data_IF_813350321403
#
_entry.id   IF_813350321403
#
_cell.length_a   1.000
_cell.length_b   1.000
_cell.length_c   1.000
_cell.angle_alpha   90.00
_cell.angle_beta   90.00
_cell.angle_gamma   90.00
#
_symmetry.space_group_name_H-M   'P 1'
#
loop_
_entity.id
_entity.type
_entity.pdbx_description
1 polymer ?
#
# COMPACT_ATOMS: atom_id res chain seq x y z
N UNK A 1 8.38 -27.06 64.31
CA UNK A 1 8.99 -25.44 63.69
C UNK A 1 10.09 -25.57 62.59
N UNK A 2 9.74 -24.52 61.70
CA UNK A 2 9.10 -23.31 61.67
C UNK A 2 9.51 -23.46 59.83
N UNK A 3 7.95 -23.79 58.96
CA UNK A 3 7.98 -23.24 57.87
C UNK A 3 7.63 -22.02 57.60
N UNK A 4 8.62 -20.70 57.08
CA UNK A 4 8.33 -19.74 56.87
C UNK A 4 7.71 -19.46 55.46
N UNK A 5 6.82 -19.45 55.09
CA UNK A 5 6.16 -18.57 54.17
C UNK A 5 7.00 -17.76 53.55
N UNK A 6 7.13 -17.79 52.36
CA UNK A 6 7.35 -16.38 51.47
C UNK A 6 6.33 -16.43 50.27
N UNK A 7 6.32 -15.18 50.24
CA UNK A 7 4.26 -14.44 49.38
C UNK A 7 4.20 -14.79 48.15
N UNK A 8 3.79 -15.72 47.36
CA UNK A 8 3.27 -14.99 46.33
C UNK A 8 2.85 -13.85 45.89
N UNK A 9 3.42 -13.34 45.29
CA UNK A 9 2.77 -12.09 44.45
C UNK A 9 2.27 -12.20 43.48
N UNK A 10 1.06 -11.44 43.10
CA UNK A 10 0.26 -11.57 42.18
C UNK A 10 0.60 -11.57 40.95
N UNK A 11 0.40 -11.81 39.50
CA UNK A 11 0.84 -11.59 38.73
C UNK A 11 -0.03 -10.42 38.18
N UNK A 12 0.79 -9.30 38.04
CA UNK A 12 -0.03 -7.36 37.61
C UNK A 12 0.73 -8.72 35.73
N UNK A 13 -0.92 -8.41 35.40
CA UNK A 13 -0.90 -7.96 33.85
C UNK A 13 -0.59 -7.07 33.21
N UNK A 14 0.69 -7.11 32.07
CA UNK A 14 0.97 -6.73 31.46
C UNK A 14 0.14 -5.94 30.35
N UNK A 15 -0.17 -4.98 30.51
CA UNK A 15 -0.87 -4.29 29.75
C UNK A 15 -0.60 -4.46 28.02
N UNK A 16 -0.93 -4.84 27.00
CA UNK A 16 -0.69 -4.61 25.83
C UNK A 16 -0.37 -3.91 25.23
N UNK A 17 0.54 -3.81 24.12
CA UNK A 17 0.88 -2.40 23.64
C UNK A 17 -0.03 -2.39 22.55
N UNK A 18 -0.44 -1.34 22.52
CA UNK A 18 -2.20 -0.62 22.04
C UNK A 18 -1.75 -0.73 20.10
N UNK A 19 -2.12 -1.45 19.61
CA UNK A 19 -1.53 -1.63 18.35
C UNK A 19 -2.37 -0.24 17.76
N UNK A 20 -1.15 0.41 16.66
CA UNK A 20 -0.91 1.91 16.06
C UNK A 20 -2.47 1.68 15.24
N UNK A 21 -3.12 2.64 15.91
CA UNK A 21 -4.58 2.87 15.33
C UNK A 21 -4.29 3.32 13.57
N UNK A 22 -5.08 2.85 12.92
CA UNK A 22 -5.15 3.29 11.38
C UNK A 22 -6.15 4.24 11.36
N UNK A 23 -5.94 5.31 12.07
CA UNK A 23 -6.90 6.53 12.17
C UNK A 23 -7.01 6.69 10.42
N UNK A 24 -8.15 6.72 9.38
CA UNK A 24 -8.09 7.41 8.25
C UNK A 24 -8.00 8.18 8.42
N UNK A 25 -7.36 8.98 7.74
CA UNK A 25 -6.12 10.34 7.58
C UNK A 25 -7.57 10.59 6.69
N UNK A 26 -8.77 12.23 7.46
CA UNK A 26 -9.14 12.62 6.39
C UNK A 26 -8.72 13.15 5.39
N UNK A 27 -9.90 12.65 4.31
CA UNK A 27 -9.24 12.77 2.73
C UNK A 27 -8.97 14.30 2.83
N UNK A 28 -8.06 15.07 1.96
CA UNK A 28 -7.80 16.82 1.42
C UNK A 28 -9.13 16.95 1.48
N UNK A 29 -9.74 18.06 2.20
CA UNK A 29 -10.61 19.27 1.46
C UNK A 29 -10.11 19.65 0.53
N UNK A 30 -10.46 19.77 -0.50
CA UNK A 30 -10.18 20.59 -2.02
C UNK A 30 -8.69 19.87 -2.22
N UNK A 31 -8.11 19.63 -3.88
CA UNK A 31 -7.30 19.33 -4.40
C UNK A 31 -5.89 19.85 -4.18
N UNK A 32 -6.32 20.83 -2.82
CA UNK A 32 -4.94 21.84 -2.12
C UNK A 32 -4.12 20.66 -0.69
N UNK A 33 -4.70 19.80 -0.27
CA UNK A 33 -4.15 19.31 0.74
C UNK A 33 -3.46 18.17 0.63
N UNK A 34 -3.64 17.50 -0.98
CA UNK A 34 -2.72 16.64 -1.73
C UNK A 34 -1.58 16.99 -1.90
N UNK A 35 -0.87 18.52 -1.80
CA UNK A 35 0.01 19.13 -1.65
C UNK A 35 0.75 19.50 -0.79
N UNK A 36 0.52 18.79 0.95
CA UNK A 36 1.36 19.26 1.83
C UNK A 36 2.20 18.12 2.30
N UNK A 37 2.95 18.19 1.99
CA UNK A 37 3.85 16.84 2.51
C UNK A 37 5.11 17.74 2.29
N UNK A 38 5.67 18.29 2.90
CA UNK A 38 6.80 19.28 3.60
C UNK A 38 7.98 18.62 2.59
N UNK A 39 8.34 20.03 1.42
CA UNK A 39 9.56 20.34 1.14
C UNK A 39 10.68 19.18 0.86
N UNK A 40 10.86 18.62 -0.14
CA UNK A 40 11.64 17.62 -0.98
C UNK A 40 11.83 18.29 -2.00
N UNK A 41 12.58 19.59 -2.89
CA UNK A 41 12.28 19.89 -4.26
C UNK A 41 12.84 19.00 -5.00
N UNK A 42 12.28 17.47 -5.16
CA UNK A 42 13.71 16.73 -5.92
C UNK A 42 14.72 16.12 -5.87
N UNK A 43 15.33 17.11 -4.89
CA UNK A 43 17.02 17.44 -4.55
C UNK A 43 17.16 16.31 -4.02
N UNK A 44 18.45 15.77 -4.50
CA UNK A 44 18.68 14.55 -3.85
C UNK A 44 20.00 14.94 -2.89
N UNK A 45 19.78 14.21 -1.60
CA UNK A 45 20.96 14.72 -0.11
C UNK A 45 22.10 14.02 -0.55
N UNK A 46 22.92 14.39 -0.77
CA UNK A 46 24.71 13.91 -1.27
C UNK A 46 24.71 13.11 -0.14
N UNK A 47 24.33 13.11 0.77
CA UNK A 47 25.26 12.77 2.41
C UNK A 47 24.00 11.16 2.01
N UNK A 48 22.86 11.36 2.08
CA UNK A 48 22.25 10.39 1.77
C UNK A 48 22.51 9.01 1.29
N UNK A 49 22.72 9.79 -0.29
CA UNK A 49 23.29 9.34 -1.95
C UNK A 49 24.45 8.45 -1.77
N UNK A 50 25.67 8.89 -0.52
CA UNK A 50 26.65 8.10 -0.74
C UNK A 50 26.88 7.27 0.32
N UNK A 51 25.70 7.44 1.81
CA UNK A 51 25.82 6.26 2.75
C UNK A 51 24.91 4.98 1.59
N UNK A 52 23.65 5.18 0.84
CA UNK A 52 23.51 4.20 0.22
C UNK A 52 24.10 3.70 -0.76
N UNK A 53 25.05 4.33 -1.44
CA UNK A 53 26.01 3.77 -2.74
C UNK A 53 27.10 3.34 -1.54
N UNK A 54 27.82 3.06 -0.87
CA UNK A 54 28.33 2.24 -0.07
C UNK A 54 28.10 1.53 0.34
N UNK A 55 26.16 1.31 1.21
CA UNK A 55 25.74 0.21 1.81
C UNK A 55 25.81 -1.04 0.15
N UNK A 56 25.36 -0.45 -1.04
CA UNK A 56 25.13 -1.58 -1.97
C UNK A 56 26.58 -1.93 -2.31
N UNK A 57 27.40 -1.06 -2.53
CA UNK A 57 28.90 -1.84 -2.83
C UNK A 57 29.63 -3.15 -1.77
N UNK A 58 29.42 -2.06 -0.45
CA UNK A 58 29.82 -3.44 0.75
C UNK A 58 28.94 -4.54 0.41
N UNK A 59 27.57 -4.73 0.65
CA UNK A 59 26.56 -5.99 0.13
C UNK A 59 26.68 -6.86 -1.01
N UNK A 60 27.26 -6.08 -2.19
CA UNK A 60 27.40 -6.39 -3.59
C UNK A 60 29.09 -6.01 -4.14
N UNK A 61 29.86 -6.97 -3.66
CA UNK A 61 31.11 -6.29 -3.58
C UNK A 61 31.92 -6.77 -5.22
N UNK A 62 30.95 -7.05 -6.46
CA UNK A 62 31.45 -7.42 -7.62
C UNK A 62 30.31 -6.20 -8.56
N UNK A 63 30.43 -5.18 -8.43
CA UNK A 63 30.26 -4.31 -9.17
C UNK A 63 31.69 -3.91 -10.46
N UNK A 64 30.85 -3.58 -11.49
CA UNK A 64 31.22 -3.30 -12.28
C UNK A 64 32.54 -1.63 -12.55
N UNK A 65 31.36 -1.39 -12.13
CA UNK A 65 32.20 0.40 -11.46
C UNK A 65 32.59 0.82 -10.55
N UNK A 66 34.13 0.92 -9.89
CA UNK A 66 34.65 1.02 -8.51
C UNK A 66 33.70 2.31 -7.69
N UNK A 67 33.87 1.77 -6.24
CA UNK A 67 32.69 2.72 -5.46
C UNK A 67 33.11 4.27 -5.89
N UNK A 68 34.36 4.47 -5.00
CA UNK A 68 35.45 5.93 -5.35
C UNK A 68 34.81 6.52 -7.38
N UNK A 69 34.57 5.51 -8.20
CA UNK A 69 34.41 6.50 -9.78
C UNK A 69 33.30 6.96 -9.31
N UNK A 70 32.05 5.90 -8.71
CA UNK A 70 30.63 6.01 -8.61
C UNK A 70 30.44 7.08 -7.54
N UNK A 71 31.07 7.20 -6.82
CA UNK A 71 30.44 8.25 -5.97
C UNK A 71 31.03 9.53 -6.19
N UNK A 72 32.21 10.09 -7.27
CA UNK A 72 32.46 10.99 -7.76
C UNK A 72 31.20 11.50 -9.04
N UNK A 73 30.89 10.56 -9.73
CA UNK A 73 29.95 10.32 -10.91
C UNK A 73 28.39 10.94 -9.88
N UNK A 74 28.35 10.79 -8.84
CA UNK A 74 26.64 10.60 -8.24
C UNK A 74 27.01 12.26 -7.56
N UNK A 75 28.20 12.32 -7.27
CA UNK A 75 28.47 13.92 -6.65
C UNK A 75 28.44 15.24 -7.97
N UNK A 76 29.00 14.61 -9.03
CA UNK A 76 28.97 15.39 -10.50
C UNK A 76 27.71 15.78 -11.09
N UNK A 77 26.88 14.54 -10.63
CA UNK A 77 25.28 14.58 -11.50
C UNK A 77 24.55 15.60 -10.44
N UNK A 78 24.56 15.46 -9.04
CA UNK A 78 23.78 16.52 -7.95
C UNK A 78 24.50 17.97 -8.18
N UNK A 79 25.61 18.33 -8.17
CA UNK A 79 25.84 19.48 -8.27
C UNK A 79 25.70 20.34 -9.48
N UNK A 80 25.11 19.38 -10.74
CA UNK A 80 25.08 19.65 -12.21
C UNK A 80 23.21 19.61 -12.18
N UNK A 81 22.79 18.73 -11.60
CA UNK A 81 21.10 18.79 -11.91
C UNK A 81 19.97 18.57 -10.44
N UNK A 82 20.82 18.46 -9.36
CA UNK A 82 20.32 18.69 -8.30
C UNK A 82 20.00 16.98 -7.76
N UNK A 83 20.35 16.33 -8.90
CA UNK A 83 19.78 14.77 -8.33
C UNK A 83 20.85 13.47 -8.83
N UNK A 84 20.33 12.55 -8.96
CA UNK A 84 21.40 11.39 -9.62
C UNK A 84 20.74 9.79 -9.77
N UNK A 85 20.60 9.06 -10.80
CA UNK A 85 20.06 8.08 -11.62
C UNK A 85 20.59 7.13 -10.85
N UNK A 86 20.01 6.11 -10.45
CA UNK A 86 20.23 4.84 -10.17
C UNK A 86 20.54 4.25 -11.42
N UNK A 87 21.15 3.19 -10.83
CA UNK A 87 21.29 1.84 -11.88
C UNK A 87 20.11 0.94 -11.67
N UNK A 88 19.78 0.11 -12.31
CA UNK A 88 18.45 -0.77 -12.29
C UNK A 88 19.18 -2.06 -11.00
N UNK A 89 20.18 -2.80 -10.82
CA UNK A 89 20.80 -3.01 -9.51
C UNK A 89 20.51 -2.49 -8.14
N UNK A 90 20.63 -1.03 -7.74
CA UNK A 90 20.88 0.22 -6.95
C UNK A 90 19.49 0.10 -6.50
N UNK A 91 18.80 0.73 -7.67
CA UNK A 91 16.90 0.62 -7.62
C UNK A 91 16.70 -1.08 -6.95
N UNK A 92 16.78 -1.74 -7.50
CA UNK A 92 16.27 -3.39 -6.73
C UNK A 92 16.78 -3.57 -5.46
N UNK A 93 18.40 -2.93 -5.30
CA UNK A 93 18.45 -2.99 -4.31
C UNK A 93 17.98 -2.14 -3.22
N UNK A 94 17.55 -0.89 -3.07
CA UNK A 94 17.41 -0.33 -2.45
C UNK A 94 15.77 -0.24 -2.53
N UNK A 95 14.81 -0.76 -3.17
CA UNK A 95 13.59 -1.17 -2.99
C UNK A 95 13.50 -2.36 -1.69
N UNK A 96 14.33 -3.59 -2.19
CA UNK A 96 14.69 -4.43 -1.07
C UNK A 96 15.04 -4.36 -0.09
N UNK A 97 16.07 -2.79 0.34
CA UNK A 97 16.15 -2.79 1.68
C UNK A 97 15.54 -1.88 2.21
N UNK A 98 14.51 -1.08 1.58
CA UNK A 98 13.38 0.06 1.78
C UNK A 98 12.87 -0.86 2.84
N UNK A 99 12.15 -2.27 2.27
CA UNK A 99 11.12 -3.02 2.69
C UNK A 99 11.48 -3.79 3.78
N UNK A 100 13.00 -4.38 3.89
CA UNK A 100 13.82 -4.92 5.01
C UNK A 100 13.75 -4.01 6.09
N UNK A 101 13.68 -2.73 6.18
CA UNK A 101 13.69 -1.39 6.82
C UNK A 101 12.34 -0.91 7.10
N UNK A 102 11.45 -1.57 6.99
CA UNK A 102 9.81 -1.51 7.17
C UNK A 102 9.20 -1.81 8.32
N UNK A 103 9.58 -1.29 9.01
CA UNK A 103 9.15 -1.41 10.57
C UNK A 103 8.09 -2.08 11.28
N UNK A 104 7.05 -1.42 10.48
CA UNK A 104 5.88 -1.78 10.65
C UNK A 104 5.13 -3.38 9.71
N UNK A 105 6.29 -3.81 8.91
CA UNK A 105 5.24 -4.81 8.21
C UNK A 105 5.87 -6.02 8.75
N UNK A 106 5.22 -7.03 8.94
CA UNK A 106 5.41 -8.19 9.54
C UNK A 106 6.16 -8.98 8.80
N UNK A 107 6.11 -9.09 7.47
CA UNK A 107 6.10 -9.64 6.00
C UNK A 107 7.54 -9.10 5.61
N UNK A 108 8.53 -8.47 6.83
CA UNK A 108 10.05 -8.05 6.00
C UNK A 108 10.97 -9.46 6.13
N UNK A 109 10.76 -10.61 6.46
CA UNK A 109 11.53 -11.85 6.04
C UNK A 109 11.58 -12.07 4.79
N UNK A 110 10.71 -11.94 3.87
CA UNK A 110 10.32 -12.07 2.59
C UNK A 110 11.53 -10.67 1.64
N UNK A 111 11.90 -10.01 1.85
CA UNK A 111 12.49 -9.05 1.57
C UNK A 111 13.11 -8.97 0.39
N UNK A 112 14.61 -10.46 0.53
CA UNK A 112 15.02 -10.69 -0.62
C UNK A 112 14.27 -11.26 -1.97
N UNK A 113 13.48 -11.97 -1.60
CA UNK A 113 12.54 -11.95 -3.18
C UNK A 113 11.61 -11.22 -3.38
N UNK A 114 11.81 -10.01 -3.21
CA UNK A 114 10.90 -8.81 -3.65
C UNK A 114 11.00 -8.52 -5.23
N UNK A 115 10.02 -8.79 -6.23
CA UNK A 115 10.39 -8.73 -7.44
C UNK A 115 10.67 -6.88 -8.02
N UNK A 116 11.09 -6.45 -7.98
CA UNK A 116 11.42 -4.90 -8.17
C UNK A 116 11.35 -4.68 -10.37
N UNK A 117 10.22 -4.24 -10.77
CA UNK A 117 9.40 -3.65 -11.74
C UNK A 117 10.32 -2.25 -12.16
N UNK A 118 11.11 -2.01 -12.77
CA UNK A 118 11.70 -0.60 -13.30
C UNK A 118 10.69 -0.03 -14.15
N UNK A 119 9.87 0.65 -13.85
CA UNK A 119 9.07 1.45 -14.25
C UNK A 119 9.58 3.21 -15.23
N UNK A 120 10.47 3.33 -14.62
CA UNK A 120 11.17 4.78 -14.64
C UNK A 120 10.52 5.45 -15.94
N UNK A 121 10.85 4.64 -16.90
CA UNK A 121 10.79 5.12 -18.26
C UNK A 121 9.31 5.40 -18.70
N UNK A 122 8.41 5.29 -17.92
CA UNK A 122 6.68 5.12 -18.46
C UNK A 122 6.52 6.81 -17.96
N UNK A 123 5.86 7.19 -18.69
CA UNK A 123 5.38 8.84 -18.48
C UNK A 123 3.69 9.14 -18.92
N UNK A 124 3.18 8.40 -20.03
CA UNK A 124 1.79 8.55 -20.40
C UNK A 124 1.40 8.00 -19.14
N UNK A 125 -0.54 8.30 -18.88
CA UNK A 125 -1.41 7.66 -17.88
C UNK A 125 -1.76 6.41 -18.21
N UNK A 126 -1.64 5.73 -19.51
CA UNK A 126 -2.41 4.72 -20.46
C UNK A 126 -1.00 3.95 -20.07
N UNK A 127 0.31 4.20 -20.15
CA UNK A 127 1.74 3.70 -20.03
C UNK A 127 1.84 3.05 -18.71
N UNK A 128 1.36 3.91 -17.25
CA UNK A 128 1.49 3.53 -15.79
C UNK A 128 0.50 2.82 -16.04
N UNK A 129 -0.61 2.93 -16.14
CA UNK A 129 -1.94 1.79 -16.41
C UNK A 129 -1.57 0.42 -16.97
N UNK A 130 -1.27 0.04 -18.11
CA UNK A 130 -0.59 -0.96 -18.09
C UNK A 130 0.35 -1.42 -17.54
N UNK A 131 1.19 -1.07 -16.95
CA UNK A 131 2.24 -1.48 -15.66
C UNK A 131 1.56 -1.89 -14.32
N UNK A 132 0.54 -0.87 -13.95
CA UNK A 132 -0.42 -1.14 -12.47
C UNK A 132 -1.10 -2.47 -12.78
N UNK A 133 -1.60 -2.80 -14.12
CA UNK A 133 -2.24 -4.04 -14.54
C UNK A 133 -1.45 -4.88 -14.50
N UNK A 134 -0.20 -5.16 -15.51
CA UNK A 134 0.84 -6.09 -15.07
C UNK A 134 1.56 -6.22 -13.84
N UNK A 135 1.85 -5.72 -13.18
CA UNK A 135 1.96 -5.21 -11.79
C UNK A 135 1.14 -6.40 -10.60
N UNK A 136 -0.37 -5.87 -10.76
CA UNK A 136 -1.53 -6.65 -10.22
C UNK A 136 -1.17 -8.30 -10.67
N UNK A 137 -1.09 -8.74 -12.09
CA UNK A 137 -0.78 -9.95 -12.84
C UNK A 137 -0.07 -10.52 -12.17
N UNK A 138 1.30 -10.23 -12.15
CA UNK A 138 2.33 -10.52 -11.55
C UNK A 138 2.12 -10.73 -10.19
N UNK A 139 1.90 -10.02 -9.08
CA UNK A 139 1.33 -10.12 -7.80
C UNK A 139 0.16 -11.71 -7.46
N UNK A 140 -0.78 -11.03 -8.28
CA UNK A 140 -1.54 -12.35 -8.12
C UNK A 140 -1.24 -13.94 -8.87
N UNK A 141 -0.51 -13.91 -9.23
CA UNK A 141 0.20 -15.13 -9.75
C UNK A 141 -0.41 -16.69 -9.88
N UNK A 142 -1.95 -16.56 -10.29
CA UNK A 142 -2.63 -17.59 -10.07
C UNK A 142 -3.08 -18.34 -8.51
N UNK A 143 -3.08 -16.95 -7.74
CA UNK A 143 -3.45 -17.08 -6.64
C UNK A 143 -2.49 -17.74 -5.48
N UNK A 144 -0.92 -17.61 -6.12
CA UNK A 144 0.09 -17.85 -5.47
C UNK A 144 1.15 -16.98 -5.47
N UNK A 145 0.13 -15.68 -4.37
CA UNK A 145 0.83 -14.35 -4.23
C UNK A 145 2.12 -14.31 -4.22
N UNK A 146 2.65 -12.89 -4.73
CA UNK A 146 4.01 -12.88 -4.79
C UNK A 146 4.59 -11.15 -4.52
N UNK A 147 5.12 -10.95 -3.82
CA UNK A 147 5.87 -9.75 -3.50
C UNK A 147 6.27 -9.31 -4.33
N UNK A 148 5.89 -7.63 -5.08
CA UNK A 148 6.32 -7.15 -6.13
C UNK A 148 6.08 -5.72 -5.94
N UNK A 149 7.47 -4.35 -6.27
CA UNK A 149 6.76 -3.24 -6.20
C UNK A 149 7.19 -3.11 -7.71
N UNK A 150 6.37 -1.98 -8.35
CA UNK A 150 6.94 -1.47 -9.19
C UNK A 150 7.33 0.02 -9.58
N UNK A 151 7.98 0.56 -9.62
CA UNK A 151 8.91 1.82 -9.66
C UNK A 151 8.95 2.79 -10.84
N UNK A 152 8.10 3.79 -10.18
CA UNK A 152 7.76 4.50 -11.91
C UNK A 152 8.77 5.94 -11.60
N UNK A 153 9.04 6.75 -12.53
CA UNK A 153 9.91 8.13 -12.45
C UNK A 153 10.28 8.72 -11.10
N UNK A 154 11.39 9.12 -10.75
CA UNK A 154 11.20 10.19 -9.47
C UNK A 154 11.29 11.36 -9.60
N UNK A 155 10.72 12.25 -8.45
CA UNK A 155 10.55 13.32 -8.29
C UNK A 155 11.58 14.00 -8.61
N UNK A 156 11.81 15.16 -9.31
CA UNK A 156 13.32 15.73 -9.48
C UNK A 156 13.23 17.60 -9.32
N UNK A 157 14.52 18.02 -9.34
CA UNK A 157 13.82 19.85 -9.06
C UNK A 157 13.81 20.37 -10.95
N UNK A 158 13.73 19.58 -11.81
CA UNK A 158 13.12 20.45 -13.19
C UNK A 158 11.79 20.03 -13.03
N UNK A 159 11.10 18.94 -12.44
CA UNK A 159 9.95 17.66 -12.77
C UNK A 159 9.59 16.85 -11.58
N UNK A 160 7.91 17.01 -11.43
CA UNK A 160 7.48 15.74 -10.59
C UNK A 160 7.41 14.74 -11.09
N UNK A 161 7.32 13.40 -10.33
CA UNK A 161 7.20 12.06 -11.08
C UNK A 161 5.24 11.85 -10.76
N UNK A 162 5.09 10.59 -11.81
CA UNK A 162 3.45 10.66 -11.48
C UNK A 162 2.94 10.11 -10.09
N UNK A 163 1.98 10.23 -10.02
CA UNK A 163 1.17 9.71 -9.07
C UNK A 163 -0.05 9.06 -9.33
N UNK A 164 -0.50 8.67 -7.74
CA UNK A 164 -2.02 7.65 -7.96
C UNK A 164 -2.74 8.54 -6.64
N UNK A 165 -4.07 8.39 -6.85
CA UNK A 165 -4.78 9.15 -5.56
C UNK A 165 -5.04 7.92 -4.84
N UNK A 166 -5.38 6.91 -5.37
CA UNK A 166 -5.75 5.77 -4.64
C UNK A 166 -4.38 5.18 -3.57
N UNK A 167 -5.25 4.73 -2.58
CA UNK A 167 -4.17 4.36 -1.66
C UNK A 167 -3.43 2.73 -1.94
N UNK A 168 -4.55 1.89 -1.89
CA UNK A 168 -4.41 0.46 -2.81
C UNK A 168 -5.03 0.28 -4.30
N UNK A 169 -4.26 -0.32 -4.98
CA UNK A 169 -4.76 -0.38 -6.35
C UNK A 169 -6.09 -1.01 -6.13
N UNK A 170 -6.07 -2.11 -5.27
CA UNK A 170 -7.39 -2.34 -5.81
C UNK A 170 -8.33 -2.87 -4.57
N UNK A 171 -9.54 -1.45 -4.36
CA UNK A 171 -10.61 -1.04 -3.18
C UNK A 171 -11.48 -1.34 -3.69
N UNK A 172 -12.87 -1.50 -2.94
CA UNK A 172 -14.00 -1.49 -2.83
C UNK A 172 -14.71 0.10 -2.58
N UNK A 173 -16.13 0.07 -3.65
CA UNK A 173 -16.29 1.59 -3.51
C UNK A 173 -17.16 1.71 -2.36
N UNK A 174 -17.71 3.15 -1.64
CA UNK A 174 -18.86 3.32 -0.95
C UNK A 174 -19.92 3.84 -1.66
N UNK A 175 -21.11 4.02 -1.48
CA UNK A 175 -22.07 4.52 -1.38
C UNK A 175 -22.77 4.62 -0.32
N UNK A 176 -23.15 6.02 -0.32
CA UNK A 176 -24.21 6.82 0.60
C UNK A 176 -25.10 6.48 0.21
N UNK A 177 -26.47 5.75 1.10
CA UNK A 177 -27.71 6.03 0.40
C UNK A 177 -28.17 6.99 1.07
N UNK A 178 -29.93 6.87 0.83
CA UNK A 178 -30.30 8.17 1.24
C UNK A 178 -31.05 8.24 2.47
N UNK A 179 -31.33 7.04 3.35
CA UNK A 179 -31.23 7.01 4.55
C UNK A 179 -30.30 6.99 5.55
N UNK A 180 -28.98 6.71 4.79
CA UNK A 180 -27.76 7.63 5.69
C UNK A 180 -27.06 6.31 5.67
N UNK A 181 -27.44 5.38 5.11
CA UNK A 181 -26.68 3.82 5.30
C UNK A 181 -25.60 3.79 4.61
N UNK A 182 -24.40 2.96 4.40
CA UNK A 182 -23.53 2.82 3.26
C UNK A 182 -23.52 1.72 2.19
N UNK A 183 -23.69 1.47 1.58
CA UNK A 183 -23.44 0.60 0.36
C UNK A 183 -22.21 0.23 -0.19
N UNK A 184 -21.31 -1.20 0.49
CA UNK A 184 -19.77 -1.32 0.19
C UNK A 184 -19.21 -0.84 1.76
N UNK A 185 -18.01 -0.08 0.97
CA UNK A 185 -16.79 0.12 1.82
C UNK A 185 -17.28 1.49 2.46
N UNK A 186 -17.32 1.91 3.50
CA UNK A 186 -17.45 3.35 4.05
C UNK A 186 -16.67 4.36 4.10
N UNK A 187 -15.03 3.63 4.25
CA UNK A 187 -13.78 4.44 4.38
C UNK A 187 -13.69 4.95 2.77
N UNK A 188 -13.98 4.33 1.87
CA UNK A 188 -14.07 4.74 0.34
C UNK A 188 -15.27 5.73 0.10
N UNK A 189 -16.23 6.18 0.77
CA UNK A 189 -17.43 7.34 0.50
C UNK A 189 -16.56 8.14 -0.58
N UNK A 190 -16.36 8.95 0.37
CA UNK A 190 -15.40 10.14 -0.10
C UNK A 190 -14.72 9.85 -1.52
N UNK A 191 -14.36 8.92 -1.66
CA UNK A 191 -13.39 8.38 -2.68
C UNK A 191 -13.85 8.23 -3.86
N UNK A 192 -14.91 7.60 -3.83
CA UNK A 192 -16.14 6.92 -4.52
C UNK A 192 -16.97 8.12 -4.94
N UNK A 193 -16.93 9.23 -4.44
CA UNK A 193 -18.23 10.26 -4.79
C UNK A 193 -16.82 11.32 -5.59
N UNK A 194 -15.62 11.52 -5.15
CA UNK A 194 -14.69 12.01 -5.80
C UNK A 194 -14.36 11.27 -7.22
N UNK A 195 -14.30 10.02 -7.56
CA UNK A 195 -14.02 9.76 -8.87
C UNK A 195 -15.27 9.57 -9.68
N UNK A 196 -16.36 9.21 -9.13
CA UNK A 196 -17.57 9.28 -9.52
C UNK A 196 -18.01 11.43 -10.14
N UNK A 197 -17.61 12.14 -9.57
CA UNK A 197 -17.88 13.76 -10.38
C UNK A 197 -16.61 13.68 -10.94
N UNK A 198 -15.14 13.25 -11.35
CA UNK A 198 -14.53 12.88 -12.64
C UNK A 198 -14.73 12.49 -13.65
N UNK A 199 -16.23 11.45 -13.60
CA UNK A 199 -16.94 10.68 -14.72
C UNK A 199 -17.27 9.09 -14.64
N UNK A 200 -16.46 8.83 -13.65
CA UNK A 200 -16.38 7.49 -13.51
C UNK A 200 -17.81 6.63 -13.23
N UNK A 201 -18.70 5.71 -14.09
CA UNK A 201 -19.62 4.98 -13.95
C UNK A 201 -19.90 4.66 -12.97
N UNK A 202 -20.13 4.57 -11.59
CA UNK A 202 -20.54 3.23 -10.94
C UNK A 202 -21.42 2.02 -10.92
N UNK A 203 -21.35 1.21 -11.22
CA UNK A 203 -22.60 -0.07 -11.44
C UNK A 203 -23.02 -0.11 -9.84
N UNK A 204 -22.73 0.47 -8.67
CA UNK A 204 -23.34 0.55 -8.03
C UNK A 204 -23.83 -0.50 -6.74
N UNK A 205 -22.44 -1.80 -6.85
CA UNK A 205 -22.81 -2.97 -5.77
C UNK A 205 -21.76 -3.07 -4.61
N UNK A 206 -22.00 -3.92 -3.55
CA UNK A 206 -21.57 -4.13 -2.55
C UNK A 206 -19.62 -4.14 -2.60
N UNK A 207 -19.30 -4.90 -3.92
CA UNK A 207 -17.94 -5.15 -3.98
C UNK A 207 -17.42 -4.35 -5.23
N UNK A 208 -18.08 -3.23 -5.54
CA UNK A 208 -17.28 -2.45 -6.93
C UNK A 208 -15.68 -1.93 -6.57
N UNK A 209 -15.16 -2.38 -7.26
CA UNK A 209 -13.85 -2.33 -7.69
C UNK A 209 -13.37 -0.45 -8.15
N UNK A 210 -13.43 0.42 -6.94
CA UNK A 210 -12.51 1.83 -7.81
C UNK A 210 -11.78 1.65 -8.92
N UNK A 211 -11.84 2.33 -10.04
CA UNK A 211 -11.20 2.71 -11.07
C UNK A 211 -9.64 3.79 -10.10
N UNK A 212 -8.69 3.22 -10.79
CA UNK A 212 -7.51 3.86 -10.85
C UNK A 212 -7.26 5.09 -11.32
N UNK A 213 -7.04 6.58 -10.48
CA UNK A 213 -6.56 7.21 -10.83
C UNK A 213 -4.84 7.94 -10.92
N UNK A 214 -4.85 8.27 -12.45
CA UNK A 214 -3.55 8.40 -12.70
C UNK A 214 -3.33 10.05 -12.73
N UNK A 215 -2.02 10.78 -12.14
CA UNK A 215 -1.82 11.45 -12.06
C UNK A 215 -0.41 12.01 -12.29
N UNK A 216 -0.01 12.84 -13.99
CA UNK A 216 1.06 12.88 -14.45
C UNK A 216 1.09 14.46 -14.64
N UNK A 217 2.62 14.63 -14.89
CA UNK A 217 2.82 16.30 -14.47
C UNK A 217 2.51 16.94 -15.90
N UNK A 218 2.00 16.13 -17.37
CA UNK A 218 1.61 16.77 -18.94
C UNK A 218 0.38 16.58 -18.96
N UNK A 219 -0.06 15.83 -17.83
CA UNK A 219 -1.41 15.32 -18.47
C UNK A 219 -2.78 15.61 -17.49
N UNK A 220 -3.73 15.50 -17.87
CA UNK A 220 -5.12 15.83 -17.06
C UNK A 220 -5.11 14.53 -16.29
N UNK A 221 -5.84 14.67 -15.12
CA UNK A 221 -5.94 13.37 -14.46
C UNK A 221 -7.00 12.60 -15.25
N UNK A 222 -6.24 11.71 -15.30
CA UNK A 222 -6.88 9.95 -15.91
C UNK A 222 -7.44 8.84 -15.41
N UNK A 223 -8.57 8.26 -15.72
CA UNK A 223 -9.13 7.70 -14.99
C UNK A 223 -9.55 5.84 -15.77
N UNK A 224 -9.27 5.01 -15.06
CA UNK A 224 -9.07 3.47 -15.76
C UNK A 224 -9.85 2.66 -15.04
N UNK A 225 -10.92 2.17 -15.28
CA UNK A 225 -11.07 0.75 -14.82
C UNK A 225 -10.08 -0.27 -14.81
N UNK A 226 -9.80 -0.85 -13.67
CA UNK A 226 -9.10 -2.29 -13.64
C UNK A 226 -9.81 -3.51 -14.75
N UNK A 227 -9.12 -4.24 -15.16
CA UNK A 227 -9.70 -5.57 -15.44
C UNK A 227 -10.26 -6.27 -14.56
N UNK A 228 -11.20 -6.93 -14.81
CA UNK A 228 -12.09 -7.86 -13.95
C UNK A 228 -11.42 -9.39 -14.17
N UNK A 229 -10.61 -9.22 -14.60
CA UNK A 229 -9.70 -10.80 -15.25
C UNK A 229 -9.84 -11.24 -13.88
N UNK A 230 -9.65 -12.68 -13.37
CA UNK A 230 -9.01 -13.52 -12.30
C UNK A 230 -7.34 -13.28 -12.41
N UNK A 231 -6.66 -13.13 -13.45
CA UNK A 231 -5.71 -13.18 -13.76
C UNK A 231 -4.78 -11.74 -13.06
N UNK A 232 -5.88 -10.99 -13.24
CA UNK A 232 -5.72 -9.47 -12.66
C UNK A 232 -6.10 -9.18 -10.92
N UNK A 233 -7.40 -9.45 -10.93
CA UNK A 233 -7.84 -9.06 -9.91
C UNK A 233 -8.66 -10.67 -9.47
N UNK A 234 -8.24 -11.31 -8.61
CA UNK A 234 -8.72 -12.52 -7.65
C UNK A 234 -8.89 -12.11 -6.78
N UNK A 235 -10.63 -12.85 -6.64
CA UNK A 235 -11.46 -12.24 -5.27
C UNK A 235 -11.45 -13.40 -5.14
N UNK A 236 -11.49 -13.35 -3.56
CA UNK A 236 -11.99 -14.80 -2.70
C UNK A 236 -12.91 -14.55 -1.84
N UNK A 237 -14.17 -15.53 -2.63
CA UNK A 237 -15.76 -15.51 -1.46
C UNK A 237 -15.22 -15.86 0.09
N UNK A 238 -15.69 -15.15 0.96
CA UNK A 238 -15.86 -15.46 2.23
C UNK A 238 -16.52 -16.87 2.65
N UNK A 239 -16.36 -18.14 3.04
CA UNK A 239 -17.11 -18.85 3.28
C UNK A 239 -16.34 -19.68 4.43
N UNK A 240 -17.74 -20.26 5.39
CA UNK A 240 -17.65 -20.30 6.74
C UNK A 240 -17.80 -22.31 6.75
N UNK A 241 -16.89 -23.06 7.43
CA UNK A 241 -16.92 -24.22 7.37
C UNK A 241 -17.97 -24.79 8.08
N UNK A 242 -18.57 -24.22 8.71
CA UNK A 242 -19.98 -24.89 9.67
C UNK A 242 -21.31 -23.80 9.91
N UNK A 243 -21.03 -22.62 9.10
CA UNK A 243 -22.14 -21.52 9.22
C UNK A 243 -22.67 -21.07 7.71
N UNK A 244 -23.36 -22.01 7.11
CA UNK A 244 -24.30 -21.57 5.84
C UNK A 244 -24.32 -20.72 6.23
N UNK A 245 -25.11 -19.72 7.01
CA UNK A 245 -25.52 -18.60 6.83
C UNK A 245 -24.77 -17.09 6.92
N UNK A 246 -23.44 -17.74 7.24
CA UNK A 246 -22.42 -16.52 7.35
C UNK A 246 -22.15 -16.58 5.73
N UNK A 247 -22.02 -18.06 4.71
CA UNK A 247 -21.62 -17.90 3.30
C UNK A 247 -22.53 -16.97 2.98
N UNK A 248 -23.92 -17.29 3.19
CA UNK A 248 -24.60 -16.70 2.47
C UNK A 248 -25.23 -15.10 2.53
N UNK A 249 -24.27 -14.21 2.96
CA UNK A 249 -23.67 -12.99 3.35
C UNK A 249 -23.41 -12.64 1.54
N UNK A 250 -22.60 -13.83 1.10
CA UNK A 250 -22.02 -13.19 -0.11
C UNK A 250 -20.36 -11.96 -0.18
N UNK A 251 -20.23 -12.14 1.03
CA UNK A 251 -18.69 -11.58 1.31
C UNK A 251 -17.64 -12.13 0.21
N UNK A 252 -16.82 -11.51 -0.39
CA UNK A 252 -15.81 -11.52 -0.69
C UNK A 252 -14.19 -10.64 -0.52
N UNK A 253 -13.28 -10.63 -0.41
CA UNK A 253 -12.05 -9.70 -0.71
C UNK A 253 -10.91 -9.94 -1.38
N UNK A 254 -10.57 -8.86 -2.21
CA UNK A 254 -9.30 -8.90 -3.35
C UNK A 254 -8.01 -9.54 -2.81
N UNK A 255 -7.49 -10.66 -3.59
CA UNK A 255 -6.46 -11.49 -2.55
C UNK A 255 -5.01 -10.71 -2.42
N UNK A 256 -5.26 -9.58 -3.27
CA UNK A 256 -3.47 -8.51 -3.21
C UNK A 256 -3.73 -7.20 -2.80
N UNK A 257 -2.82 -7.24 -1.05
CA UNK A 257 -3.36 -5.84 -0.70
C UNK A 257 -1.80 -5.16 -1.67
N UNK A 258 -2.27 -4.71 -2.40
CA UNK A 258 -1.51 -3.65 -3.25
C UNK A 258 -1.27 -1.82 -2.90
N UNK A 259 -0.46 -1.53 -2.16
CA UNK A 259 -0.35 -0.11 -1.64
C UNK A 259 0.41 1.01 -2.68
N UNK A 260 -0.70 1.85 -2.85
CA UNK A 260 0.01 2.59 -3.77
C UNK A 260 0.51 4.33 -3.82
N UNK A 261 -0.26 5.05 -2.47
CA UNK A 261 0.34 6.14 -1.75
C UNK A 261 1.31 6.76 -1.32
N UNK A 262 1.85 4.91 -0.83
CA UNK A 262 3.69 5.20 -0.33
C UNK A 262 4.72 5.83 -1.06
N UNK A 263 5.30 6.43 -0.61
CA UNK A 263 6.75 7.47 -1.58
C UNK A 263 7.74 6.04 -1.13
N UNK A 264 8.59 5.45 -1.88
CA UNK A 264 9.68 5.30 -2.28
C UNK A 264 11.23 6.34 -1.99
N UNK A 265 12.01 6.43 -0.91
CA UNK A 265 13.18 7.06 -0.65
C UNK A 265 14.38 6.25 -0.68
N UNK A 266 15.33 6.20 -1.78
CA UNK A 266 16.41 5.57 -2.00
C UNK A 266 16.97 6.36 -2.04
N UNK A 267 18.79 6.77 -1.56
CA UNK A 267 19.59 7.76 -0.90
C UNK A 267 19.56 8.87 -1.61
N UNK A 268 18.95 9.49 -0.70
CA UNK A 268 18.22 10.99 -1.39
C UNK A 268 17.03 11.41 -2.11
N UNK A 269 16.76 10.05 -3.32
CA UNK A 269 15.83 9.99 -4.28
C UNK A 269 14.17 9.74 -3.71
N UNK A 270 13.80 10.54 -4.24
CA UNK A 270 11.95 10.28 -4.11
C UNK A 270 11.16 9.21 -5.18
N UNK A 271 10.74 8.69 -5.14
CA UNK A 271 9.93 7.47 -5.89
C UNK A 271 8.23 8.09 -5.70
N UNK A 272 7.37 9.05 -5.91
CA UNK A 272 6.23 9.42 -5.34
C UNK A 272 5.82 8.23 -5.95
N UNK A 273 5.53 7.50 -6.89
CA UNK A 273 4.59 6.50 -7.38
C UNK A 273 5.48 5.47 -7.18
N UNK A 274 5.57 3.82 -6.35
CA UNK A 274 6.01 3.03 -6.29
C UNK A 274 4.95 1.79 -5.46
N UNK A 275 4.08 1.71 -6.29
CA UNK A 275 3.04 0.65 -5.77
C UNK A 275 3.53 -0.70 -5.18
N UNK A 276 3.36 -1.24 -4.26
CA UNK A 276 4.02 -2.10 -3.23
C UNK A 276 3.20 -3.19 -2.90
N UNK A 277 2.91 -4.81 -3.05
CA UNK A 277 2.13 -5.89 -2.56
C UNK A 277 2.84 -6.72 -1.80
N UNK A 278 2.31 -7.43 -0.94
CA UNK A 278 3.10 -8.81 -0.14
C UNK A 278 1.86 -9.48 0.05
N UNK A 279 1.30 -10.26 0.55
CA UNK A 279 -0.02 -10.89 0.74
C UNK A 279 -0.87 -10.64 2.09
N UNK A 280 -1.54 -10.42 2.59
CA UNK A 280 -2.76 -10.60 3.64
C UNK A 280 -2.26 -11.16 4.54
N UNK A 281 -2.29 -10.80 5.79
CA UNK A 281 -2.14 -11.63 7.06
C UNK A 281 -3.99 -11.31 7.45
N UNK A 282 -4.58 -13.15 7.37
CA UNK A 282 -6.26 -13.19 8.02
C UNK A 282 -7.14 -11.95 8.63
N UNK A 283 -6.30 -11.27 9.92
CA UNK A 283 -6.50 -10.37 10.19
C UNK A 283 -7.17 -9.19 9.82
N UNK A 284 -6.09 -8.41 9.21
CA UNK A 284 -6.63 -7.72 7.95
C UNK A 284 -7.76 -7.94 7.77
N UNK A 285 -8.09 -8.25 7.21
CA UNK A 285 -9.89 -8.73 6.35
C UNK A 285 -10.73 -8.91 7.65
N UNK A 286 -10.36 -10.24 8.20
CA UNK A 286 -11.78 -10.64 9.05
C UNK A 286 -11.85 -9.66 10.57
N UNK A 287 -10.44 -9.28 11.02
CA UNK A 287 -10.45 -8.28 12.19
C UNK A 287 -10.59 -7.29 11.67
N UNK A 288 -9.97 -6.42 10.45
CA UNK A 288 -10.22 -4.84 10.45
C UNK A 288 -11.34 -4.49 9.55
N UNK A 289 -11.09 -4.93 8.21
CA UNK A 289 -11.57 -4.28 6.73
C UNK A 289 -13.52 -4.99 7.33
N UNK A 290 -13.65 -6.36 7.53
CA UNK A 290 -15.02 -6.61 7.78
C UNK A 290 -15.55 -6.00 9.10
N UNK A 291 -14.98 -5.56 10.00
CA UNK A 291 -15.58 -5.93 11.29
C UNK A 291 -15.37 -4.49 11.90
N UNK A 292 -15.03 -3.14 11.46
CA UNK A 292 -14.14 -2.05 11.75
C UNK A 292 -15.45 -1.51 12.07
N UNK A 293 -15.81 -0.40 12.47
CA UNK A 293 -17.50 0.26 12.50
C UNK A 293 -17.09 1.46 11.79
N UNK A 294 -16.22 1.83 11.13
CA UNK A 294 -16.09 3.06 10.05
C UNK A 294 -15.36 1.20 8.73
N UNK A 295 -15.55 0.99 9.00
CA UNK A 295 -15.46 -0.63 7.56
C UNK A 295 -17.23 -1.00 7.60
N UNK A 296 -16.76 -2.44 7.12
CA UNK A 296 -17.93 -2.92 6.66
C UNK A 296 -19.14 -3.79 7.93
N UNK A 297 -18.23 -3.11 9.45
CA UNK A 297 -19.20 -2.99 10.40
C UNK A 297 -19.69 -4.18 10.63
N UNK A 298 -19.35 -5.60 10.08
CA UNK A 298 -20.00 -6.84 10.55
C UNK A 298 -20.36 -7.99 11.75
N UNK A 299 -19.38 -6.99 12.62
CA UNK A 299 -19.92 -7.59 13.81
C UNK A 299 -20.72 -8.24 14.35
N UNK A 300 -21.69 -7.36 14.49
CA UNK A 300 -23.03 -7.10 15.26
C UNK A 300 -23.97 -8.70 14.61
N UNK A 301 -23.98 -8.59 12.81
CA UNK A 301 -24.87 -9.28 12.02
C UNK A 301 -24.20 -11.14 12.31
N UNK A 302 -22.87 -10.96 12.42
CA UNK A 302 -22.06 -12.42 12.72
C UNK A 302 -22.18 -12.40 14.00
N UNK A 303 -22.41 -11.97 14.99
CA UNK A 303 -22.97 -12.40 16.47
C UNK A 303 -24.46 -13.46 16.54
N UNK A 304 -25.26 -12.24 15.49
CA UNK A 304 -26.23 -12.49 15.15
C UNK A 304 -27.13 -14.16 14.72
N UNK A 305 -25.74 -14.26 13.59
CA UNK A 305 -26.22 -15.60 12.76
C UNK A 305 -25.74 -16.41 13.74
N UNK A 306 -24.31 -16.28 14.72
CA UNK A 306 -23.61 -17.56 15.86
C UNK A 306 -25.07 -17.84 16.30
N UNK A 307 -26.16 -16.98 16.76
CA UNK A 307 -27.02 -17.09 18.15
C UNK A 307 -26.50 -16.56 19.14
N UNK A 308 -25.49 -15.47 19.64
CA UNK A 308 -24.95 -14.94 20.58
C UNK A 308 -25.88 -14.29 21.39
N UNK A 309 -25.70 -13.71 22.46
CA UNK A 309 -26.37 -12.71 23.07
C UNK A 309 -25.60 -11.20 23.25
N UNK A 310 -26.28 -10.50 22.97
CA UNK A 310 -25.41 -9.13 22.42
C UNK A 310 -25.64 -8.04 22.86
N UNK A 311 -26.43 -8.27 24.06
CA UNK A 311 -27.33 -7.83 24.85
C UNK A 311 -26.02 -6.84 26.15
N UNK A 312 -25.36 -7.72 25.79
CA UNK A 312 -24.09 -6.97 27.59
C UNK A 312 -22.46 -7.77 26.44
N UNK A 313 -21.74 -6.53 26.98
CA UNK A 313 -20.34 -7.03 26.69
C UNK A 313 -19.73 -8.40 27.70
N UNK A 314 -20.57 -8.52 28.78
CA UNK A 314 -19.83 -9.23 30.14
C UNK A 314 -19.89 -11.08 29.58
#
# INVERSE_FOLDING_TARGET
>A
MTVTSESIRPHTTSAHPASAHCAPRTVPGSGADLASGSGDDGIADPYEAEEFLRQFHAENPRQSVPLDARLRGMRADIDTTGTYVHTTEELTFGARVAWRNASRCIGRLYWNSLRVLDRRKAQAPTQIYEHLVDHLRQATNAGRIRPVISVFAPDTPARRGPRLWNDQLIRYAGYRNDDGTVLGDPAYVRFTEQVRLLGWQAPQGPHDILPVVIDTPDDKLQLFDLPRDPDVILEVPIVHPHHQRITDLGLRWHAVPAISHMRLRIGGVNYPLAPFNGWYMGTEIGARNLVDADRYNLLADIATLLGLDTTSES
#
